data_IF_741235689398
#
_entry.id   IF_741235689398
#
_cell.length_a   1.000
_cell.length_b   1.000
_cell.length_c   1.000
_cell.angle_alpha   90.00
_cell.angle_beta   90.00
_cell.angle_gamma   90.00
#
_symmetry.space_group_name_H-M   'P 1'
#
loop_
_entity.id
_entity.type
_entity.pdbx_description
1 polymer ?
#
# COMPACT_ATOMS: atom_id res chain seq x y z
N UNK A 1 -37.44 39.34 -32.89
CA UNK A 1 -35.84 38.66 -32.86
C UNK A 1 -36.35 37.45 -31.62
N UNK A 2 -36.23 36.35 -32.05
CA UNK A 2 -36.71 35.30 -31.20
C UNK A 2 -35.46 34.80 -29.74
N UNK A 3 -34.73 34.95 -28.93
CA UNK A 3 -33.97 34.52 -27.91
C UNK A 3 -34.25 32.55 -28.11
N UNK A 4 -33.30 32.32 -28.63
CA UNK A 4 -33.47 30.71 -28.14
C UNK A 4 -32.05 30.29 -27.33
N UNK A 5 -33.25 30.06 -25.86
CA UNK A 5 -32.77 29.51 -24.85
C UNK A 5 -31.67 28.60 -25.38
N UNK A 6 -30.49 27.80 -24.64
CA UNK A 6 -29.52 27.00 -24.69
C UNK A 6 -30.10 25.84 -24.18
N UNK A 7 -30.60 24.23 -24.85
CA UNK A 7 -30.99 22.75 -24.26
C UNK A 7 -30.23 22.98 -22.97
N UNK A 8 -31.17 22.82 -21.88
CA UNK A 8 -31.00 22.46 -20.77
C UNK A 8 -30.01 20.81 -20.84
N UNK A 9 -28.61 21.01 -20.51
CA UNK A 9 -27.89 19.57 -20.76
C UNK A 9 -28.17 18.92 -19.32
N UNK A 10 -28.84 17.79 -18.99
CA UNK A 10 -28.78 16.81 -18.37
C UNK A 10 -27.93 16.80 -17.46
N UNK A 11 -27.99 17.54 -16.06
CA UNK A 11 -27.43 17.78 -14.99
C UNK A 11 -26.50 16.15 -14.52
N UNK A 12 -25.05 15.99 -15.00
CA UNK A 12 -24.51 14.98 -14.39
C UNK A 12 -24.48 15.04 -13.03
N UNK A 13 -24.70 13.77 -12.63
CA UNK A 13 -24.44 13.79 -11.30
C UNK A 13 -22.80 14.33 -10.79
N UNK A 14 -22.21 14.88 -10.00
CA UNK A 14 -21.12 15.26 -9.58
C UNK A 14 -20.18 14.00 -9.49
N UNK A 15 -19.16 13.35 -9.75
CA UNK A 15 -18.78 12.07 -9.56
C UNK A 15 -18.11 12.63 -7.85
N UNK A 16 -18.40 11.42 -7.20
CA UNK A 16 -17.69 11.42 -5.56
C UNK A 16 -17.29 10.19 -5.33
N UNK A 17 -15.75 9.97 -5.58
CA UNK A 17 -14.46 8.91 -5.82
C UNK A 17 -14.50 8.56 -4.08
N UNK A 18 -14.67 9.47 -3.31
CA UNK A 18 -14.72 9.17 -1.73
C UNK A 18 -15.63 8.10 -1.43
N UNK A 19 -17.05 8.67 -2.17
CA UNK A 19 -17.82 7.58 -1.89
C UNK A 19 -17.78 5.74 -2.11
N UNK A 20 -16.78 5.84 -3.37
CA UNK A 20 -16.51 4.29 -3.65
C UNK A 20 -16.41 3.28 -3.21
N UNK A 21 -17.11 2.50 -2.55
CA UNK A 21 -16.26 1.18 -1.35
C UNK A 21 -15.21 0.40 -2.14
N UNK A 22 -14.55 0.67 -2.95
CA UNK A 22 -13.04 0.50 -2.79
C UNK A 22 -12.45 1.23 -2.48
N UNK A 23 -12.85 2.83 -2.43
CA UNK A 23 -12.03 4.02 -2.21
C UNK A 23 -12.37 3.86 -0.33
N UNK A 24 -13.16 3.78 -0.42
CA UNK A 24 -13.39 3.56 1.59
C UNK A 24 -12.45 2.47 2.32
N UNK A 25 -12.54 1.22 1.93
CA UNK A 25 -11.99 0.24 1.75
C UNK A 25 -10.50 0.49 1.98
N UNK A 26 -9.84 0.75 1.25
CA UNK A 26 -8.51 1.46 0.56
C UNK A 26 -8.12 2.22 1.42
N UNK A 27 -8.83 3.52 2.01
CA UNK A 27 -8.89 4.37 3.17
C UNK A 27 -8.47 3.61 4.64
N UNK A 28 -9.66 2.74 4.76
CA UNK A 28 -9.57 2.26 6.34
C UNK A 28 -8.42 1.31 5.87
N UNK A 29 -8.24 0.07 4.94
CA UNK A 29 -6.95 -0.16 5.43
C UNK A 29 -5.50 0.38 5.70
N UNK A 30 -5.29 1.81 4.78
CA UNK A 30 -4.39 2.50 4.82
C UNK A 30 -4.44 3.16 6.46
N UNK A 31 -5.33 3.17 6.77
CA UNK A 31 -5.50 3.78 8.46
C UNK A 31 -5.68 3.21 9.62
N UNK A 32 -5.60 1.47 9.02
CA UNK A 32 -5.63 0.63 10.13
C UNK A 32 -6.63 0.24 11.06
N UNK A 33 -7.77 0.76 10.10
CA UNK A 33 -9.63 0.69 10.80
C UNK A 33 -9.61 -0.66 10.06
N UNK A 34 -10.62 -1.33 10.88
CA UNK A 34 -11.48 -2.68 10.38
C UNK A 34 -12.13 -2.20 8.71
N UNK A 35 -12.23 -2.92 8.20
CA UNK A 35 -12.80 -2.69 6.68
C UNK A 35 -13.65 -4.40 5.96
N UNK A 36 -14.19 -4.19 5.53
CA UNK A 36 -14.68 -5.82 4.51
C UNK A 36 -14.01 -5.93 3.08
N UNK A 37 -13.04 -7.25 2.74
CA UNK A 37 -12.46 -7.44 2.13
C UNK A 37 -12.74 -7.83 0.80
N UNK A 38 -12.99 -7.15 -0.57
CA UNK A 38 -13.69 -6.96 -1.51
C UNK A 38 -13.29 -8.69 -2.26
N UNK A 39 -12.26 -9.50 -2.12
CA UNK A 39 -12.40 -10.61 -2.96
C UNK A 39 -12.67 -11.39 -2.12
N UNK A 40 -12.87 -11.64 -0.95
CA UNK A 40 -12.69 -12.65 0.28
C UNK A 40 -13.94 -12.41 0.84
N UNK A 41 -15.02 -11.40 1.02
CA UNK A 41 -16.15 -10.47 1.51
C UNK A 41 -15.81 -10.48 3.16
N UNK A 42 -15.14 -11.32 3.68
CA UNK A 42 -14.63 -11.27 4.87
C UNK A 42 -13.79 -10.08 5.89
N UNK A 43 -14.27 -10.08 6.76
CA UNK A 43 -14.31 -8.63 7.66
C UNK A 43 -12.94 -8.96 7.91
N UNK A 44 -11.69 -7.54 8.16
CA UNK A 44 -10.47 -7.77 8.17
C UNK A 44 -10.22 -6.53 9.85
N UNK A 45 -9.77 -6.78 10.93
CA UNK A 45 -10.08 -6.11 12.16
C UNK A 45 -9.26 -5.14 12.10
N UNK A 46 -9.56 -4.13 12.75
CA UNK A 46 -8.62 -3.20 13.42
C UNK A 46 -7.29 -3.36 13.29
N UNK A 47 -6.32 -2.81 13.16
CA UNK A 47 -5.08 -2.93 13.51
C UNK A 47 -4.77 -2.74 14.64
N UNK A 48 -3.84 -3.62 15.60
CA UNK A 48 -3.55 -2.99 16.80
C UNK A 48 -1.85 -3.21 16.95
N UNK A 49 -1.81 -3.12 18.31
CA UNK A 49 -0.43 -3.54 19.28
C UNK A 49 -0.42 -5.02 19.31
N UNK A 50 0.56 -5.97 18.59
CA UNK A 50 0.74 -7.41 18.82
C UNK A 50 1.61 -7.25 19.88
N UNK A 51 1.68 -9.02 20.52
CA UNK A 51 2.13 -9.32 21.59
C UNK A 51 3.67 -9.12 21.95
N UNK A 52 3.85 -9.08 23.34
CA UNK A 52 5.25 -8.58 23.28
C UNK A 52 6.39 -9.61 22.88
N UNK A 53 7.51 -9.20 22.32
CA UNK A 53 8.46 -10.17 22.39
C UNK A 53 9.15 -11.06 23.22
N UNK A 54 9.30 -12.37 23.06
CA UNK A 54 10.05 -12.87 23.60
C UNK A 54 11.85 -13.48 23.70
N UNK A 55 12.63 -12.04 23.52
CA UNK A 55 13.66 -11.77 23.17
C UNK A 55 14.51 -11.39 24.93
N UNK A 56 15.52 -11.39 25.12
CA UNK A 56 16.29 -10.99 25.97
C UNK A 56 16.73 -9.70 26.30
N UNK A 57 16.00 -9.02 25.05
CA UNK A 57 16.43 -7.50 25.35
C UNK A 57 14.81 -7.17 26.09
N UNK A 58 13.98 -7.63 26.49
CA UNK A 58 12.87 -7.07 26.41
C UNK A 58 12.26 -5.92 26.21
N UNK A 59 12.30 -5.64 24.49
CA UNK A 59 11.90 -4.48 23.96
C UNK A 59 10.77 -3.71 23.98
N UNK A 60 9.51 -4.19 24.67
CA UNK A 60 8.26 -3.23 25.31
C UNK A 60 8.50 -2.78 26.73
N UNK A 61 9.42 -3.56 27.18
CA UNK A 61 9.72 -2.78 28.56
C UNK A 61 10.76 -1.66 28.64
N UNK A 62 11.46 -1.88 27.87
CA UNK A 62 12.49 -0.81 27.33
C UNK A 62 11.64 0.26 26.70
N UNK A 63 10.70 0.21 25.73
CA UNK A 63 10.51 1.27 25.21
C UNK A 63 9.01 1.68 26.30
N UNK A 64 8.31 1.15 26.75
CA UNK A 64 7.24 1.48 27.64
C UNK A 64 5.81 1.58 26.46
N UNK A 65 4.90 0.98 27.63
CA UNK A 65 3.37 1.18 26.91
C UNK A 65 2.56 2.26 26.05
N UNK A 66 3.22 3.31 26.63
CA UNK A 66 2.64 4.91 26.42
C UNK A 66 3.26 5.09 25.02
N UNK A 67 4.76 4.99 24.99
CA UNK A 67 5.76 5.28 23.77
C UNK A 67 4.97 4.36 22.55
N UNK A 68 4.64 2.89 22.74
CA UNK A 68 4.09 1.50 21.91
C UNK A 68 3.15 2.14 21.41
N UNK A 69 1.92 2.81 22.49
CA UNK A 69 0.65 3.40 21.53
C UNK A 69 0.77 4.44 21.01
N UNK A 70 1.58 5.64 21.32
CA UNK A 70 1.83 7.02 20.49
C UNK A 70 2.50 6.60 19.38
N UNK A 71 3.32 5.48 19.33
CA UNK A 71 4.03 5.15 17.79
C UNK A 71 3.26 4.80 16.80
N UNK A 72 2.25 3.43 17.44
CA UNK A 72 1.84 2.82 16.60
C UNK A 72 0.14 4.17 16.23
N UNK A 73 -0.25 4.45 16.67
CA UNK A 73 -1.42 5.59 16.31
C UNK A 73 -0.73 6.91 15.15
N UNK A 74 0.43 7.18 15.58
CA UNK A 74 1.29 8.06 14.41
C UNK A 74 1.32 7.66 13.23
N UNK A 75 2.18 5.78 13.33
CA UNK A 75 1.85 5.37 12.03
C UNK A 75 0.82 4.70 11.61
N UNK A 76 -0.20 4.98 11.74
CA UNK A 76 -1.43 4.35 11.36
C UNK A 76 -2.43 6.13 11.02
N UNK A 77 -2.03 6.97 11.96
CA UNK A 77 -2.59 8.35 11.54
C UNK A 77 -2.11 9.20 10.03
N UNK A 78 -0.94 8.58 9.80
CA UNK A 78 -0.60 8.82 8.31
C UNK A 78 -1.50 8.08 7.23
N UNK A 79 -2.14 7.76 7.18
CA UNK A 79 -3.02 6.86 6.21
C UNK A 79 -2.41 6.48 4.75
N UNK A 80 -1.45 7.07 4.61
CA UNK A 80 -0.74 6.75 3.21
C UNK A 80 0.41 5.41 3.65
N UNK A 81 0.05 4.42 2.35
CA UNK A 81 1.13 3.00 2.31
C UNK A 81 2.21 3.71 1.77
N UNK A 82 2.65 4.70 1.54
CA UNK A 82 4.18 5.38 0.93
C UNK A 82 4.79 6.08 2.22
N UNK A 83 3.79 6.60 2.85
CA UNK A 83 4.43 7.35 3.82
C UNK A 83 5.12 6.16 5.48
N UNK A 84 4.02 4.82 4.87
CA UNK A 84 4.34 4.02 6.29
C UNK A 84 5.60 3.06 5.76
N UNK A 85 5.47 2.89 4.55
CA UNK A 85 6.70 2.41 4.15
C UNK A 85 8.10 2.88 4.13
N UNK A 86 7.99 4.29 4.08
CA UNK A 86 9.19 5.59 4.10
C UNK A 86 9.77 5.18 5.31
N UNK A 87 8.55 5.12 6.83
CA UNK A 87 8.75 5.44 8.17
C UNK A 87 9.67 3.98 8.34
N UNK A 88 9.31 2.60 7.45
CA UNK A 88 9.79 1.56 8.18
C UNK A 88 11.40 1.41 7.73
N UNK A 89 11.66 2.06 6.28
CA UNK A 89 12.68 2.31 5.95
C UNK A 89 13.75 3.27 6.65
N UNK A 90 13.16 4.39 7.45
CA UNK A 90 13.77 5.06 8.11
C UNK A 90 14.68 4.68 9.21
N UNK A 91 13.31 3.74 10.11
CA UNK A 91 14.03 3.30 11.43
C UNK A 91 14.39 1.78 10.95
N UNK A 92 14.78 2.03 9.59
CA UNK A 92 15.86 0.05 9.97
C UNK A 92 17.22 0.50 8.90
N UNK A 93 18.09 0.23 9.83
CA UNK A 93 19.41 0.32 9.16
C UNK A 93 19.75 -0.90 8.82
N UNK A 94 20.87 -0.81 7.35
CA UNK A 94 21.19 -2.08 6.66
C UNK A 94 22.79 -1.63 6.75
N UNK A 95 22.92 -3.07 7.09
CA UNK A 95 24.47 -2.92 7.23
C UNK A 95 25.19 -4.54 6.49
N UNK A 96 26.63 -4.25 6.65
CA UNK A 96 27.18 -5.64 6.20
C UNK A 96 27.25 -6.59 7.71
N UNK A 97 27.15 -8.28 7.01
CA UNK A 97 26.96 -8.90 7.94
C UNK A 97 28.78 -8.88 8.57
N UNK A 98 28.32 -8.42 10.35
CA UNK A 98 29.74 -8.69 11.15
C UNK A 98 30.53 -10.08 11.02
N UNK A 99 29.85 -10.59 11.40
CA UNK A 99 30.02 -11.98 11.23
C UNK A 99 29.73 -12.92 10.27
N UNK A 100 30.58 -13.80 9.58
CA UNK A 100 29.97 -15.08 9.14
C UNK A 100 30.97 -16.41 9.25
N UNK A 101 29.66 -17.16 9.89
CA UNK A 101 29.64 -18.38 10.56
C UNK A 101 29.55 -19.76 9.82
N UNK A 102 29.71 -19.37 8.19
CA UNK A 102 29.18 -20.40 7.21
C UNK A 102 30.22 -20.69 6.32
N UNK A 103 31.54 -21.46 5.86
CA UNK A 103 32.25 -21.64 4.94
C UNK A 103 31.86 -21.31 3.20
N UNK A 104 30.29 -21.81 3.19
CA UNK A 104 29.21 -21.86 1.93
C UNK A 104 29.44 -20.53 1.58
N UNK A 105 29.79 -20.21 0.48
CA UNK A 105 29.00 -18.20 0.12
C UNK A 105 28.17 -18.49 -0.77
N UNK A 106 27.32 -19.09 -1.11
CA UNK A 106 25.96 -19.77 -1.56
C UNK A 106 25.02 -19.65 -0.42
N UNK A 107 25.09 -20.00 1.03
CA UNK A 107 24.32 -19.53 2.23
C UNK A 107 25.08 -18.47 3.30
N UNK A 108 25.54 -17.51 2.58
CA UNK A 108 26.29 -16.22 3.54
C UNK A 108 24.70 -15.50 3.64
N UNK A 109 24.77 -14.95 4.74
CA UNK A 109 23.10 -13.46 5.22
C UNK A 109 24.23 -12.45 4.25
N UNK A 110 23.51 -12.05 3.19
CA UNK A 110 23.87 -10.34 2.48
C UNK A 110 23.99 -9.79 2.95
N UNK A 111 23.46 -9.45 4.09
CA UNK A 111 22.95 -7.91 5.20
C UNK A 111 22.44 -8.26 6.57
N UNK A 112 23.03 -7.44 7.53
CA UNK A 112 22.04 -7.66 8.88
C UNK A 112 21.48 -6.11 9.17
N UNK A 113 20.33 -6.85 9.69
CA UNK A 113 19.27 -5.38 9.80
C UNK A 113 19.11 -4.88 11.27
N UNK A 114 19.20 -3.96 11.91
CA UNK A 114 18.71 -3.02 12.94
C UNK A 114 17.77 -1.94 12.56
N UNK A 115 16.60 -2.51 13.77
CA UNK A 115 15.89 -2.18 13.99
C UNK A 115 15.64 -0.80 15.01
N UNK A 116 15.23 0.37 15.18
CA UNK A 116 15.09 1.27 16.18
C UNK A 116 13.66 2.40 15.85
N UNK A 117 13.18 2.71 17.67
CA UNK A 117 12.08 4.15 17.79
C UNK A 117 13.05 4.37 17.92
N UNK A 118 12.37 5.75 17.85
CA UNK A 118 12.80 7.36 18.18
C UNK A 118 11.39 7.45 20.01
N UNK A 119 12.18 7.21 21.20
CA UNK A 119 11.46 7.33 22.48
C UNK A 119 12.05 8.28 23.08
N UNK A 120 11.62 9.12 23.14
CA UNK A 120 11.87 10.90 24.28
C UNK A 120 13.28 10.96 23.28
N UNK A 121 13.26 11.88 21.99
CA UNK A 121 14.40 11.75 21.14
C UNK A 121 15.86 10.61 21.52
N UNK A 122 15.87 9.96 21.87
CA UNK A 122 16.52 8.96 22.04
C UNK A 122 16.20 7.25 21.31
N UNK A 123 17.47 7.16 20.28
CA UNK A 123 16.85 5.61 19.65
C UNK A 123 17.22 4.25 20.46
N UNK A 124 16.06 3.64 20.23
CA UNK A 124 15.99 2.51 20.70
C UNK A 124 16.20 1.38 19.94
N UNK A 125 17.23 0.34 20.37
CA UNK A 125 17.21 -0.47 19.30
C UNK A 125 16.18 -1.72 19.63
N UNK A 126 15.22 -2.46 18.88
CA UNK A 126 14.58 -3.35 19.11
C UNK A 126 14.63 -4.97 18.35
N UNK A 127 14.18 -5.66 18.86
CA UNK A 127 14.21 -7.26 17.71
C UNK A 127 12.88 -6.46 16.86
N UNK A 128 13.53 -7.43 15.44
CA UNK A 128 12.36 -7.38 14.40
C UNK A 128 10.80 -7.83 14.56
N UNK A 129 10.75 -8.75 15.11
CA UNK A 129 9.64 -9.39 15.83
C UNK A 129 9.10 -8.13 16.67
N UNK A 130 9.45 -7.57 17.92
CA UNK A 130 9.02 -5.90 18.57
C UNK A 130 8.56 -5.12 17.21
N UNK A 131 9.75 -4.84 16.93
CA UNK A 131 8.95 -3.82 15.27
C UNK A 131 7.53 -3.86 14.79
N UNK A 132 7.67 -5.38 14.73
CA UNK A 132 6.37 -5.62 13.60
C UNK A 132 4.96 -5.23 14.79
N UNK A 133 5.46 -5.94 15.74
CA UNK A 133 4.52 -6.49 17.01
C UNK A 133 4.01 -4.45 17.16
N UNK A 134 4.67 -3.53 17.57
CA UNK A 134 4.42 -1.86 17.84
C UNK A 134 3.98 -1.75 16.83
N UNK A 135 4.37 -1.87 15.74
CA UNK A 135 3.56 -1.38 14.31
C UNK A 135 1.57 -2.01 13.88
N UNK A 136 1.89 -3.56 14.54
CA UNK A 136 0.97 -4.16 14.13
C UNK A 136 0.65 -4.57 12.67
N UNK A 137 1.73 -4.86 12.14
CA UNK A 137 2.34 -5.38 10.60
C UNK A 137 2.92 -6.78 10.63
N UNK A 138 2.83 -7.25 9.60
CA UNK A 138 3.38 -8.38 9.26
C UNK A 138 5.11 -8.38 9.26
N UNK A 139 5.97 -9.05 9.14
CA UNK A 139 7.42 -9.56 9.21
C UNK A 139 7.29 -9.20 7.61
N UNK A 140 6.76 -10.12 6.58
CA UNK A 140 6.59 -9.68 5.42
C UNK A 140 6.50 -8.33 4.70
N UNK A 141 5.86 -7.39 5.63
CA UNK A 141 5.73 -5.83 5.44
C UNK A 141 6.81 -5.24 5.20
N UNK A 142 7.21 -5.91 6.63
CA UNK A 142 9.27 -5.21 6.83
C UNK A 142 9.21 -5.41 5.48
N UNK A 143 9.71 -6.75 5.52
CA UNK A 143 11.02 -7.36 3.64
C UNK A 143 10.21 -6.55 2.85
N UNK A 144 9.09 -6.41 2.45
CA UNK A 144 8.71 -5.46 1.10
C UNK A 144 9.22 -4.39 1.33
N UNK A 145 8.91 -3.13 2.52
CA UNK A 145 9.23 -2.12 2.26
C UNK A 145 10.58 -1.83 2.31
N UNK A 146 11.83 -3.01 2.77
CA UNK A 146 13.06 -2.90 2.84
C UNK A 146 13.54 -3.43 1.23
N UNK A 147 12.59 -4.12 0.70
CA UNK A 147 13.20 -4.66 -0.77
C UNK A 147 12.78 -3.67 -1.65
N UNK A 148 11.80 -2.63 -1.51
CA UNK A 148 11.69 -1.50 -2.32
C UNK A 148 12.31 -0.50 -2.35
N UNK A 149 13.00 -0.41 -1.88
CA UNK A 149 14.22 1.01 -1.40
C UNK A 149 14.67 0.76 -2.54
N UNK A 150 14.80 2.11 -2.99
CA UNK A 150 16.06 2.80 -4.17
C UNK A 150 17.27 2.75 -4.20
N UNK A 151 18.16 2.70 -4.62
CA UNK A 151 19.62 2.90 -4.60
C UNK A 151 19.59 4.28 -4.31
N UNK A 152 18.80 5.43 -4.79
CA UNK A 152 18.82 6.77 -4.14
C UNK A 152 17.98 7.02 -2.52
N UNK A 153 17.74 6.41 -2.19
CA UNK A 153 16.57 5.94 -1.22
C UNK A 153 15.07 6.63 -1.22
N UNK A 154 15.22 6.47 -2.56
CA UNK A 154 13.29 7.37 -2.47
C UNK A 154 12.46 6.10 -2.30
N UNK A 155 11.48 6.51 -1.72
CA UNK A 155 10.50 5.71 -1.40
C UNK A 155 9.62 5.69 -2.61
N UNK A 156 9.29 4.39 -3.23
CA UNK A 156 8.09 4.08 -4.21
C UNK A 156 7.00 4.44 -4.45
N UNK A 157 6.24 4.93 -5.02
CA UNK A 157 4.85 5.20 -4.50
C UNK A 157 3.79 4.19 -5.01
N UNK A 158 2.71 4.18 -3.89
CA UNK A 158 1.90 2.82 -4.29
C UNK A 158 1.00 2.15 -5.89
N UNK A 159 1.76 1.60 -6.00
CA UNK A 159 1.34 0.90 -7.11
C UNK A 159 -0.22 0.12 -7.33
N UNK A 160 -0.69 -0.18 -6.30
CA UNK A 160 -1.93 -1.20 -5.54
C UNK A 160 -2.96 -0.33 -6.44
N UNK A 161 -3.57 -1.49 -7.61
CA UNK A 161 -4.54 -1.32 -7.98
C UNK A 161 -4.46 -0.12 -9.35
N UNK A 162 -3.30 0.13 -9.75
CA UNK A 162 -2.74 1.04 -10.96
C UNK A 162 -2.19 0.44 -11.76
N UNK A 163 -2.25 -0.93 -12.16
CA UNK A 163 -1.99 -2.05 -12.84
C UNK A 163 -2.78 -1.48 -14.38
N UNK A 164 -2.69 -1.50 -15.06
CA UNK A 164 -2.73 -1.73 -16.79
C UNK A 164 -3.76 -2.95 -16.51
N UNK A 165 -5.27 -2.89 -16.49
CA UNK A 165 -6.44 -3.71 -15.83
C UNK A 165 -6.41 -4.63 -17.08
N UNK A 166 -6.01 -5.01 -17.84
CA UNK A 166 -5.96 -5.80 -19.31
C UNK A 166 -4.60 -5.70 -20.27
N UNK A 167 -4.14 -6.67 -20.60
CA UNK A 167 -3.16 -6.81 -21.97
C UNK A 167 -4.36 -6.06 -23.36
N UNK A 168 -3.96 -5.18 -23.49
CA UNK A 168 -4.54 -4.52 -24.63
C UNK A 168 -4.69 -5.82 -25.83
N UNK A 169 -6.11 -5.46 -26.04
CA UNK A 169 -5.89 -6.57 -27.69
C UNK A 169 -5.14 -6.07 -28.49
N UNK A 170 -4.40 -7.06 -29.02
CA UNK A 170 -3.40 -6.51 -30.15
C UNK A 170 -3.84 -6.28 -31.44
N UNK A 171 -3.52 -4.99 -31.38
CA UNK A 171 -3.62 -4.04 -32.81
C UNK A 171 -4.50 -4.49 -33.90
N UNK A 172 -3.60 -5.68 -34.45
CA UNK A 172 -4.14 -6.35 -35.48
C UNK A 172 -5.48 -7.32 -35.05
N UNK A 173 -5.80 -7.66 -34.03
CA UNK A 173 -7.27 -8.24 -33.58
C UNK A 173 -8.22 -6.98 -33.58
N UNK A 174 -7.78 -6.04 -33.14
CA UNK A 174 -8.79 -5.17 -33.04
C UNK A 174 -9.21 -4.26 -34.13
N UNK A 175 -8.52 -4.50 -35.17
CA UNK A 175 -8.57 -4.31 -36.69
C UNK A 175 -9.76 -5.41 -36.94
N UNK A 176 -9.21 -5.96 -36.87
CA UNK A 176 -10.06 -7.20 -37.41
C UNK A 176 -11.13 -6.86 -37.08
N UNK A 177 -11.68 -6.78 -35.85
CA UNK A 177 -12.73 -6.72 -35.35
C UNK A 177 -13.53 -5.25 -36.08
N UNK A 178 -12.62 -4.51 -36.18
CA UNK A 178 -13.37 -3.04 -36.78
C UNK A 178 -13.48 -3.12 -38.51
N UNK A 179 -12.94 -4.34 -39.35
CA UNK A 179 -12.91 -4.75 -40.27
C UNK A 179 -14.20 -5.02 -40.59
N UNK A 180 -14.53 -6.06 -39.58
CA UNK A 180 -15.90 -7.31 -39.56
C UNK A 180 -16.66 -6.00 -38.95
N UNK A 181 -17.23 -4.95 -38.48
CA UNK A 181 -18.10 -4.06 -38.12
C UNK A 181 -18.37 -3.59 -39.40
N UNK A 182 -17.57 -3.29 -40.10
CA UNK A 182 -17.72 -1.79 -41.24
C UNK A 182 -18.02 -2.65 -42.67
N UNK A 183 -17.68 -4.12 -42.65
CA UNK A 183 -18.43 -5.40 -43.67
C UNK A 183 -20.13 -5.09 -43.61
N UNK A 184 -20.72 -4.46 -42.67
CA UNK A 184 -22.13 -5.01 -42.57
C UNK A 184 -22.32 -3.11 -43.43
N UNK A 185 -24.01 -3.56 -44.03
CA UNK A 185 -24.31 -2.02 -44.97
C UNK A 185 -24.80 -1.23 -44.03
N UNK A 186 -24.48 -0.29 -43.78
CA UNK A 186 -25.09 0.69 -43.05
C UNK A 186 -26.50 1.39 -43.29
N UNK A 187 -27.68 1.13 -42.76
CA UNK A 187 -29.00 1.52 -42.73
C UNK A 187 -28.97 2.70 -42.48
N UNK A 188 -29.49 3.77 -43.10
CA UNK A 188 -30.04 5.01 -42.05
C UNK A 188 -31.31 5.42 -41.09
N UNK A 189 -30.90 5.20 -40.14
CA UNK A 189 -31.65 5.41 -39.06
C UNK A 189 -32.68 5.71 -39.10
N UNK A 190 -34.46 5.41 -38.85
CA UNK A 190 -35.51 6.46 -39.14
C UNK A 190 -35.41 6.90 -37.42
N UNK A 191 -34.73 7.14 -36.38
CA UNK A 191 -35.20 7.59 -35.32
C UNK A 191 -34.46 9.13 -35.41
N UNK A 192 -33.20 9.42 -36.41
CA UNK A 192 -32.87 10.47 -36.17
C UNK A 192 -33.22 11.41 -37.11
N UNK A 193 -34.16 12.03 -35.96
CA UNK A 193 -34.77 13.66 -36.62
C UNK A 193 -34.15 14.72 -35.14
#
# INVERSE_FOLDING_TARGET
>A
MASLAPPSGARKRPRNPDSWKQNKAKKARNSGEEYQSRNTGRTVPARRVGNPCSCQKQCFDVIGMDAINAIHSEYWDTGDHTLQTAFIQQHTTVEAPERRYVDDEAKYRSCSRKYRFMVADKPVQVCKPAFASVLGITLSRIDYALNSKTACGVVQPDCRGKHKKHPRVAEDRLQLVLDHINSFPTVSSHYSR
#
